data_IF_720935319877
#
_entry.id   IF_720935319877
#
_cell.length_a   1.000
_cell.length_b   1.000
_cell.length_c   1.000
_cell.angle_alpha   90.00
_cell.angle_beta   90.00
_cell.angle_gamma   90.00
#
_symmetry.space_group_name_H-M   'P 1'
#
loop_
_entity.id
_entity.type
_entity.pdbx_description
1 polymer ?
#
# COMPACT_ATOMS: atom_id res chain seq x y z
N UNK A 1 -0.83 -4.97 24.57
CA UNK A 1 -0.67 -3.72 24.39
C UNK A 1 -1.25 -3.22 23.38
N UNK A 2 -2.41 -2.50 23.45
CA UNK A 2 -3.41 -2.48 22.72
C UNK A 2 -3.17 -0.41 22.66
N UNK A 3 -2.73 -0.03 21.23
CA UNK A 3 -2.29 0.93 21.41
C UNK A 3 -3.63 1.89 20.85
N UNK A 4 -4.14 2.64 21.57
CA UNK A 4 -5.25 3.60 20.99
C UNK A 4 -5.10 3.93 19.67
N UNK A 5 -6.49 2.80 18.76
CA UNK A 5 -6.34 3.03 17.53
C UNK A 5 -7.37 4.56 17.63
N UNK A 6 -6.54 5.75 16.90
CA UNK A 6 -7.05 7.00 16.81
C UNK A 6 -8.28 6.78 15.40
N UNK A 7 -9.32 6.37 15.16
CA UNK A 7 -9.96 5.52 14.19
C UNK A 7 -10.60 6.57 13.41
N UNK A 8 -10.49 6.89 12.71
CA UNK A 8 -11.59 7.67 11.38
C UNK A 8 -12.67 7.22 11.19
N UNK A 9 -13.88 7.90 11.56
CA UNK A 9 -15.38 7.20 10.88
C UNK A 9 -15.28 8.01 9.46
N UNK A 10 -15.49 6.92 8.56
CA UNK A 10 -15.53 7.96 7.13
C UNK A 10 -16.98 8.05 6.90
N UNK A 11 -17.95 7.46 7.76
CA UNK A 11 -19.43 8.30 7.39
C UNK A 11 -20.09 9.93 8.13
N UNK A 12 -19.02 9.94 9.77
CA UNK A 12 -19.38 11.13 9.92
C UNK A 12 -18.82 12.14 10.22
N UNK A 13 -17.45 11.71 9.65
CA UNK A 13 -15.89 13.08 9.29
C UNK A 13 -15.37 13.00 10.30
N UNK A 14 -15.31 12.26 11.46
CA UNK A 14 -14.95 12.22 13.03
C UNK A 14 -13.96 11.72 13.54
N UNK A 15 -13.26 11.72 14.38
CA UNK A 15 -12.51 10.49 15.12
C UNK A 15 -12.53 10.29 16.27
N UNK A 16 -12.85 9.09 16.38
CA UNK A 16 -13.47 8.05 17.27
C UNK A 16 -12.31 8.19 18.64
N UNK A 17 -13.33 8.33 19.80
CA UNK A 17 -13.36 8.83 21.07
C UNK A 17 -12.98 7.24 21.72
N UNK A 18 -12.20 6.28 22.63
CA UNK A 18 -12.33 5.05 23.43
C UNK A 18 -12.77 3.81 22.12
N UNK A 19 -12.23 4.35 20.84
CA UNK A 19 -12.89 3.20 19.85
C UNK A 19 -14.18 3.22 19.37
N UNK A 20 -14.83 4.19 20.04
CA UNK A 20 -16.46 4.61 19.08
C UNK A 20 -16.39 6.18 18.32
N UNK A 21 -17.47 5.90 17.57
CA UNK A 21 -17.18 6.97 16.90
C UNK A 21 -18.65 7.71 18.10
N UNK A 22 -18.38 9.40 18.54
CA UNK A 22 -18.97 10.36 19.12
C UNK A 22 -20.36 10.03 18.66
N UNK A 23 -20.30 10.46 17.47
CA UNK A 23 -21.85 11.09 17.03
C UNK A 23 -22.72 10.05 16.58
N UNK A 24 -22.12 8.71 16.01
CA UNK A 24 -23.17 7.47 15.57
C UNK A 24 -22.73 6.80 16.48
N UNK A 25 -22.29 6.69 17.28
CA UNK A 25 -21.89 5.37 18.55
C UNK A 25 -21.31 3.74 17.73
N UNK A 26 -21.46 3.72 16.71
CA UNK A 26 -20.19 2.80 15.94
C UNK A 26 -19.02 2.31 16.59
N UNK A 27 -18.65 1.46 17.06
CA UNK A 27 -17.51 0.72 17.26
C UNK A 27 -16.76 0.86 15.76
N UNK A 28 -15.35 1.45 15.78
CA UNK A 28 -14.18 1.19 14.62
C UNK A 28 -13.12 -0.16 14.67
N UNK A 29 -13.62 -1.04 14.23
CA UNK A 29 -13.14 -1.91 14.12
C UNK A 29 -11.79 -2.00 13.38
N UNK A 30 -10.63 -2.33 13.54
CA UNK A 30 -9.61 -2.30 12.44
C UNK A 30 -9.47 -3.69 11.58
N UNK A 31 -10.28 -3.16 10.51
CA UNK A 31 -10.13 -4.38 9.40
C UNK A 31 -8.81 -4.94 9.05
N UNK A 32 -8.50 -5.60 8.84
CA UNK A 32 -7.55 -6.25 7.96
C UNK A 32 -7.13 -6.19 6.50
N UNK A 33 -6.24 -5.45 6.00
CA UNK A 33 -6.06 -4.86 4.38
C UNK A 33 -6.89 -5.92 3.80
N UNK A 34 -7.37 -5.91 2.92
CA UNK A 34 -7.97 -7.13 2.07
C UNK A 34 -6.32 -7.63 1.32
N UNK A 35 -5.94 -8.83 0.73
CA UNK A 35 -4.75 -9.89 0.74
C UNK A 35 -4.14 -8.95 -0.56
N UNK A 36 -3.28 -8.63 -1.05
CA UNK A 36 -2.64 -8.59 -2.14
C UNK A 36 -2.57 -9.48 -3.21
N UNK A 37 -3.53 -9.17 -4.81
CA UNK A 37 -3.71 -9.69 -5.40
C UNK A 37 -2.36 -10.61 -6.16
N UNK A 38 -2.53 -11.58 -6.41
CA UNK A 38 -1.37 -12.57 -6.64
C UNK A 38 -0.85 -12.06 -8.38
N UNK A 39 -1.37 -11.71 -8.85
CA UNK A 39 -1.46 -11.03 -10.54
C UNK A 39 -0.82 -9.93 -10.32
N UNK A 40 -1.19 -9.09 -9.40
CA UNK A 40 -0.24 -7.80 -9.13
C UNK A 40 1.26 -7.66 -8.77
N UNK A 41 2.01 -8.76 -7.87
CA UNK A 41 3.29 -9.57 -7.74
C UNK A 41 3.80 -9.34 -8.83
N UNK A 42 3.35 -10.80 -9.78
CA UNK A 42 3.67 -10.59 -11.28
C UNK A 42 4.13 -9.85 -12.12
N UNK A 43 3.12 -8.43 -12.04
CA UNK A 43 3.31 -7.47 -12.96
C UNK A 43 4.35 -7.21 -12.56
N UNK A 44 4.68 -6.87 -11.23
CA UNK A 44 5.59 -6.23 -10.27
C UNK A 44 6.67 -7.07 -10.70
N UNK A 45 7.34 -8.22 -10.78
CA UNK A 45 8.45 -8.97 -11.33
C UNK A 45 8.57 -8.85 -12.55
N UNK A 46 7.80 -8.77 -13.55
CA UNK A 46 7.95 -8.39 -14.97
C UNK A 46 8.38 -7.08 -15.18
N UNK A 47 7.96 -6.34 -14.33
CA UNK A 47 8.44 -5.03 -14.67
C UNK A 47 10.08 -4.78 -14.29
N UNK A 48 10.38 -5.44 -13.18
CA UNK A 48 11.97 -5.25 -12.40
C UNK A 48 12.76 -6.10 -13.71
N UNK A 49 12.35 -7.39 -14.15
CA UNK A 49 13.13 -7.90 -14.75
C UNK A 49 12.94 -7.53 -16.60
N UNK A 50 12.39 -6.71 -16.84
CA UNK A 50 12.43 -5.52 -17.97
C UNK A 50 12.95 -4.60 -17.91
N UNK A 51 12.77 -3.73 -16.91
CA UNK A 51 13.50 -2.83 -16.57
C UNK A 51 14.79 -3.19 -16.46
N UNK A 52 15.68 -4.17 -15.69
CA UNK A 52 16.78 -4.36 -15.10
C UNK A 52 17.72 -4.92 -16.46
N UNK A 53 16.53 -5.40 -17.69
CA UNK A 53 17.46 -5.96 -19.30
C UNK A 53 17.37 -4.80 -19.60
N UNK A 54 16.56 -3.85 -19.72
CA UNK A 54 16.69 -2.50 -20.13
C UNK A 54 17.84 -1.54 -20.29
N UNK A 55 17.96 -1.70 -18.73
CA UNK A 55 19.20 -0.73 -18.08
C UNK A 55 20.12 -1.11 -18.19
N UNK A 56 20.60 -2.59 -18.21
CA UNK A 56 21.91 -3.65 -18.71
C UNK A 56 22.19 -3.03 -20.08
N UNK A 57 21.27 -3.04 -20.92
CA UNK A 57 21.20 -3.31 -22.21
C UNK A 57 21.42 -1.86 -22.80
N UNK A 58 20.90 -0.54 -22.33
CA UNK A 58 21.57 1.11 -22.21
C UNK A 58 22.69 1.34 -21.80
N UNK A 59 22.72 0.54 -20.67
CA UNK A 59 24.20 0.45 -19.84
C UNK A 59 25.77 0.62 -21.04
N UNK A 60 25.20 -0.96 -21.87
CA UNK A 60 26.35 -1.18 -22.59
C UNK A 60 26.12 -0.62 -24.23
N UNK A 61 25.34 -0.20 -24.43
CA UNK A 61 25.36 1.00 -25.82
C UNK A 61 25.88 2.23 -24.50
N UNK A 62 25.84 2.52 -23.73
CA UNK A 62 26.49 3.71 -23.28
C UNK A 62 28.15 3.52 -23.16
N UNK A 63 28.75 2.60 -22.46
CA UNK A 63 29.61 1.61 -22.80
C UNK A 63 30.78 1.74 -23.90
N UNK A 64 30.01 1.11 -24.75
CA UNK A 64 30.03 1.05 -26.06
C UNK A 64 30.07 1.65 -27.01
N UNK A 65 29.71 2.35 -27.16
CA UNK A 65 29.26 3.96 -28.14
C UNK A 65 30.58 5.20 -27.84
N UNK A 66 31.25 4.61 -26.78
CA UNK A 66 32.65 5.62 -27.05
C UNK A 66 33.59 4.56 -27.62
#
# INVERSE_FOLDING_TARGET
>A
MATETEAWCETCGAWAEEGECPTCGQVLVEEEPPPIPWHFKFLVVAIVLYLGWRGVQGIIWLVGRF
#
